data_IF_999917459216
#
_entry.id   IF_999917459216
#
_cell.length_a   1.000
_cell.length_b   1.000
_cell.length_c   1.000
_cell.angle_alpha   90.00
_cell.angle_beta   90.00
_cell.angle_gamma   90.00
#
_symmetry.space_group_name_H-M   'P 1'
#
loop_
_entity.id
_entity.type
_entity.pdbx_description
1 polymer ?
#
# COMPACT_ATOMS: atom_id res chain seq x y z
N UNK A 1 18.23 14.51 0.29
CA UNK A 1 17.67 13.95 1.09
C UNK A 1 17.00 12.99 0.87
N UNK A 2 17.32 11.61 1.04
CA UNK A 2 16.91 10.60 0.69
C UNK A 2 15.71 10.05 1.61
N UNK A 3 14.56 9.50 1.00
CA UNK A 3 13.41 8.61 1.26
C UNK A 3 13.52 7.72 1.52
N UNK A 4 13.41 6.92 2.77
CA UNK A 4 13.18 5.26 2.15
C UNK A 4 11.89 4.69 2.66
N UNK A 5 11.66 4.02 1.11
CA UNK A 5 10.57 4.09 0.90
C UNK A 5 10.57 1.76 1.40
N UNK A 6 8.87 2.31 1.88
CA UNK A 6 9.16 0.60 1.98
C UNK A 6 7.66 0.17 2.26
N UNK A 7 7.15 -1.13 1.32
CA UNK A 7 6.26 -1.82 1.00
C UNK A 7 5.86 -2.77 2.62
N UNK A 8 4.45 -2.75 2.86
CA UNK A 8 4.03 -4.01 4.16
C UNK A 8 2.99 -4.57 3.77
N UNK A 9 3.14 -5.72 4.67
CA UNK A 9 1.93 -6.00 4.43
C UNK A 9 1.02 -6.69 5.67
N UNK A 10 0.19 -6.60 6.24
CA UNK A 10 -0.31 -6.74 7.78
C UNK A 10 -0.83 -8.53 7.56
N UNK A 11 -0.14 -8.88 8.94
CA UNK A 11 -0.18 -10.49 9.56
C UNK A 11 -0.96 -10.64 11.00
N UNK A 12 -2.03 -9.68 11.31
CA UNK A 12 -3.24 -9.96 12.22
C UNK A 12 -2.38 -8.45 13.36
N UNK A 13 -1.52 -9.24 13.31
CA UNK A 13 -1.07 -8.47 14.88
C UNK A 13 0.40 -7.26 14.60
N UNK A 14 1.33 -7.44 13.51
CA UNK A 14 1.87 -6.58 12.56
C UNK A 14 1.85 -6.77 11.26
N UNK A 15 2.96 -5.53 10.84
CA UNK A 15 3.13 -5.05 9.54
C UNK A 15 4.32 -5.64 9.25
N UNK A 16 4.68 -6.52 8.10
CA UNK A 16 5.56 -7.05 7.92
C UNK A 16 5.94 -6.46 6.25
N UNK A 17 7.26 -6.25 5.88
CA UNK A 17 8.08 -5.95 5.01
C UNK A 17 8.30 -6.66 3.78
N UNK A 18 7.44 -6.13 2.76
CA UNK A 18 7.92 -7.47 1.82
C UNK A 18 9.66 -8.07 1.23
N UNK A 19 9.91 -8.55 0.67
CA UNK A 19 11.42 -8.68 0.37
C UNK A 19 12.11 -7.94 -0.69
N UNK A 20 13.15 -7.60 -0.09
CA UNK A 20 13.49 -6.38 -1.25
C UNK A 20 13.27 -6.47 -2.79
N UNK A 21 13.19 -7.74 -3.47
CA UNK A 21 13.20 -7.92 -4.97
C UNK A 21 11.83 -7.29 -5.12
N UNK A 22 10.63 -7.90 -4.41
CA UNK A 22 9.26 -7.36 -4.32
C UNK A 22 8.84 -5.69 -3.97
N UNK A 23 9.73 -5.05 -3.33
CA UNK A 23 9.88 -3.86 -2.72
C UNK A 23 9.93 -3.42 -3.63
N UNK A 24 11.11 -3.19 -4.42
CA UNK A 24 11.86 -2.98 -5.71
C UNK A 24 10.67 -2.69 -6.90
N UNK A 25 10.38 -3.34 -7.17
CA UNK A 25 8.87 -3.96 -8.02
C UNK A 25 7.80 -3.62 -7.91
N UNK A 26 6.74 -3.53 -6.48
CA UNK A 26 5.89 -2.69 -6.08
C UNK A 26 5.97 -1.25 -6.26
N UNK A 27 7.36 -0.37 -5.80
CA UNK A 27 7.60 0.85 -5.73
C UNK A 27 7.81 0.89 -7.64
N UNK A 28 8.27 0.83 -8.05
CA UNK A 28 8.23 0.41 -9.87
C UNK A 28 6.90 0.60 -10.14
N UNK A 29 6.08 -0.33 -10.04
CA UNK A 29 4.21 -0.24 -10.36
C UNK A 29 3.83 0.34 -10.20
N UNK A 30 4.01 1.26 -8.59
CA UNK A 30 3.15 2.63 -8.25
C UNK A 30 3.92 3.72 -8.64
N UNK A 31 5.68 3.85 -8.78
CA UNK A 31 5.66 4.77 -9.65
C UNK A 31 5.16 4.91 -11.33
N UNK A 32 4.67 3.92 -11.94
CA UNK A 32 4.48 3.91 -13.23
C UNK A 32 3.15 4.35 -13.54
N UNK A 33 2.26 4.07 -12.42
CA UNK A 33 0.84 3.74 -11.92
C UNK A 33 0.18 2.65 -12.46
N UNK A 34 0.78 1.85 -12.32
CA UNK A 34 0.15 -0.01 -12.50
C UNK A 34 -0.41 -0.23 -10.95
N UNK A 35 -2.14 -0.64 -11.75
CA UNK A 35 -3.24 -0.92 -10.93
C UNK A 35 -2.75 -2.23 -9.90
N UNK A 36 -2.12 -3.43 -10.60
CA UNK A 36 -1.67 -5.08 -9.93
C UNK A 36 -0.73 -5.45 -10.77
N UNK A 37 -0.06 -6.58 -9.72
CA UNK A 37 0.77 -6.72 -10.17
C UNK A 37 0.99 -7.97 -9.57
N UNK A 38 1.68 -8.95 -10.37
CA UNK A 38 2.01 -10.70 -9.59
C UNK A 38 3.41 -10.33 -9.18
N UNK A 39 3.69 -10.98 -7.83
CA UNK A 39 5.05 -11.07 -7.08
C UNK A 39 5.46 -12.38 -6.71
N UNK A 40 6.32 -12.78 -6.30
CA UNK A 40 6.93 -14.21 -5.63
C UNK A 40 7.77 -13.77 -4.08
N UNK A 41 7.32 -13.71 -3.20
CA UNK A 41 7.30 -13.19 -1.78
C UNK A 41 7.62 -14.11 -0.85
N UNK A 42 8.65 -14.41 0.04
CA UNK A 42 9.32 -15.75 0.67
C UNK A 42 8.70 -15.67 1.37
N UNK A 43 7.52 -14.56 1.99
CA UNK A 43 6.09 -14.78 3.15
C UNK A 43 5.29 -15.76 3.06
N UNK A 44 4.83 -15.54 1.79
CA UNK A 44 4.06 -16.57 0.96
C UNK A 44 4.01 -17.87 0.28
N UNK A 45 5.53 -18.41 1.17
CA UNK A 45 6.30 -19.55 0.44
C UNK A 45 6.46 -19.71 -0.93
N UNK A 46 7.02 -18.65 -0.85
CA UNK A 46 7.05 -18.53 -2.57
C UNK A 46 6.78 -18.81 -3.86
N UNK A 47 5.19 -19.00 -3.25
CA UNK A 47 3.97 -18.48 -4.31
C UNK A 47 4.06 -17.11 -4.74
N UNK A 48 3.67 -17.34 -6.18
CA UNK A 48 2.63 -16.21 -6.91
C UNK A 48 1.55 -15.46 -6.48
N UNK A 49 2.11 -14.63 -6.07
CA UNK A 49 0.40 -13.82 -5.23
C UNK A 49 0.23 -12.30 -5.84
N UNK A 50 -1.12 -12.20 -5.89
CA UNK A 50 -1.16 -11.09 -6.34
C UNK A 50 -1.51 -9.89 -5.53
N UNK A 51 -0.74 -8.84 -6.20
CA UNK A 51 -0.78 -7.12 -5.10
C UNK A 51 -1.92 -6.10 -6.49
N UNK A 52 -2.78 -5.45 -5.32
CA UNK A 52 -3.93 -4.89 -5.86
C UNK A 52 -3.14 -3.61 -5.20
N UNK A 53 -2.70 -2.52 -6.19
CA UNK A 53 -1.99 -1.21 -5.66
C UNK A 53 -2.75 -0.30 -5.12
N UNK A 54 -4.02 0.14 -5.62
CA UNK A 54 -5.15 1.11 -5.69
C UNK A 54 -5.81 0.32 -4.50
N UNK A 55 -6.28 -0.58 -4.52
CA UNK A 55 -7.36 -1.66 -3.46
C UNK A 55 -6.32 -1.80 -2.43
N UNK A 56 -5.17 -1.77 -2.39
CA UNK A 56 -4.26 -2.15 -1.00
C UNK A 56 -4.59 -3.03 -0.42
N UNK A 57 -4.40 -4.21 -1.50
CA UNK A 57 -3.96 -5.63 -0.53
C UNK A 57 -3.09 -6.53 -1.44
N UNK A 58 -2.85 -7.52 -1.14
CA UNK A 58 -2.57 -8.55 -1.56
C UNK A 58 -2.99 -9.84 -1.29
N UNK A 59 -3.24 -10.97 -2.14
CA UNK A 59 -3.67 -11.87 -2.06
C UNK A 59 -3.00 -13.50 -2.45
N UNK A 60 -3.32 -13.89 -1.64
CA UNK A 60 -2.87 -15.73 -1.94
C UNK A 60 -4.40 -16.30 -2.19
N UNK A 61 -4.85 -16.72 -3.10
CA UNK A 61 -6.11 -17.60 -3.28
C UNK A 61 -7.51 -16.91 -2.48
N UNK A 62 -7.91 -17.28 -2.06
CA UNK A 62 -9.14 -16.54 -1.03
C UNK A 62 -8.57 -15.53 -0.26
N UNK A 63 -7.00 -15.61 0.38
CA UNK A 63 -7.00 -14.90 1.91
C UNK A 63 -6.51 -13.36 1.10
N UNK A 64 -6.53 -12.60 1.72
CA UNK A 64 -6.47 -10.59 1.49
C UNK A 64 -5.41 -10.43 2.54
N UNK A 65 -4.52 -9.92 2.49
CA UNK A 65 -3.81 -9.41 3.38
C UNK A 65 -3.84 -7.45 3.39
N UNK A 66 -4.08 -6.67 4.11
CA UNK A 66 -3.78 -5.36 3.40
C UNK A 66 -2.37 -4.81 3.33
N UNK A 67 -2.02 -4.06 2.25
CA UNK A 67 -0.60 -3.64 2.31
C UNK A 67 -0.33 -2.09 2.84
N UNK A 68 0.22 -1.72 2.39
CA UNK A 68 0.50 0.05 2.84
C UNK A 68 2.32 0.22 2.35
N UNK A 69 2.19 1.23 1.84
CA UNK A 69 3.58 2.03 1.50
C UNK A 69 3.63 3.18 2.49
N UNK A 70 5.18 2.88 3.18
CA UNK A 70 5.51 3.61 4.16
C UNK A 70 6.51 4.22 3.25
N UNK A 71 6.92 5.71 3.90
CA UNK A 71 8.30 6.39 3.64
C UNK A 71 8.72 6.97 5.18
N UNK A 72 9.91 6.48 5.21
CA UNK A 72 10.77 7.22 6.43
C UNK A 72 11.60 8.05 6.28
N UNK A 73 11.46 9.45 6.49
CA UNK A 73 12.55 10.50 6.30
C UNK A 73 13.96 9.77 7.61
N UNK A 74 15.16 10.39 6.82
CA UNK A 74 16.12 9.83 7.64
C UNK A 74 16.30 10.87 9.19
N UNK A 75 14.96 11.01 9.58
CA UNK A 75 15.11 12.45 11.11
C UNK A 75 13.74 12.09 11.56
N UNK A 76 12.51 11.98 10.26
CA UNK A 76 11.16 11.81 11.24
C UNK A 76 10.56 10.94 10.07
N UNK A 77 10.11 9.80 11.14
CA UNK A 77 9.53 9.08 10.68
C UNK A 77 7.89 9.77 10.60
N UNK A 78 7.61 9.88 9.27
CA UNK A 78 6.35 10.55 9.07
C UNK A 78 5.14 9.38 8.07
N UNK A 79 4.82 8.95 9.43
CA UNK A 79 3.28 7.72 8.85
C UNK A 79 2.30 9.29 8.14
N UNK A 80 2.30 9.41 6.89
CA UNK A 80 1.24 10.04 6.12
C UNK A 80 0.03 9.68 6.46
N UNK A 81 -1.16 10.00 6.82
CA UNK A 81 -2.64 9.66 6.98
C UNK A 81 -2.93 9.01 5.55
N UNK A 82 -4.11 7.90 5.54
CA UNK A 82 -4.18 7.30 3.93
C UNK A 82 -4.91 8.70 3.40
N UNK A 83 -4.71 9.09 2.55
CA UNK A 83 -5.44 9.87 1.54
C UNK A 83 -5.28 9.21 0.52
N UNK A 84 -6.39 7.79 -0.18
CA UNK A 84 -7.48 7.62 -0.21
C UNK A 84 -7.67 6.52 0.35
N UNK A 85 -8.82 6.11 1.16
CA UNK A 85 -9.72 4.88 1.14
C UNK A 85 -11.43 5.19 0.20
N UNK A 86 -11.25 5.16 -0.91
CA UNK A 86 -12.58 4.59 -1.42
C UNK A 86 -12.68 3.39 -1.42
N UNK A 87 -13.80 3.16 -0.18
CA UNK A 87 -14.47 2.21 0.37
C UNK A 87 -15.38 1.80 -0.55
N UNK A 88 -15.29 0.38 -1.25
CA UNK A 88 -16.09 -0.29 -1.85
C UNK A 88 -16.21 -1.42 -1.53
N UNK A 89 -16.44 -1.46 -0.01
CA UNK A 89 -16.93 -2.82 -0.41
C UNK A 89 -18.22 -2.09 0.59
N UNK A 90 -19.45 -2.72 0.01
CA UNK A 90 -20.95 -3.59 -0.52
C UNK A 90 -21.65 -2.77 0.76
N UNK A 91 -22.52 -1.89 0.05
CA UNK A 91 -23.48 -1.55 0.44
C UNK A 91 -24.07 -1.26 1.73
N UNK A 92 -23.98 0.02 2.35
CA UNK A 92 -24.77 0.83 2.92
C UNK A 92 -24.46 2.83 2.88
N UNK A 93 -25.62 2.85 2.15
CA UNK A 93 -25.84 4.69 1.78
C UNK A 93 -25.16 5.95 3.07
N UNK A 94 -24.25 6.51 3.24
CA UNK A 94 -23.92 7.89 3.74
C UNK A 94 -23.26 8.55 2.89
N UNK A 95 -24.05 9.57 2.16
CA UNK A 95 -23.46 10.74 1.38
C UNK A 95 -22.59 11.14 2.66
N UNK A 96 -20.90 11.96 2.25
CA UNK A 96 -20.66 12.84 2.90
C UNK A 96 -19.66 13.75 1.45
N UNK A 97 -19.96 15.19 1.68
CA UNK A 97 -19.35 15.70 1.03
C UNK A 97 -17.95 15.94 0.81
N UNK A 98 -16.98 16.37 -0.31
CA UNK A 98 -15.86 16.53 -0.62
C UNK A 98 -15.18 17.97 -0.51
N UNK A 99 -14.71 18.73 0.98
CA UNK A 99 -13.46 19.44 0.78
C UNK A 99 -12.19 19.41 -0.37
N UNK A 100 -12.02 19.98 -0.97
CA UNK A 100 -10.92 20.04 -1.33
C UNK A 100 -9.33 20.91 -0.92
N UNK A 101 -8.77 20.34 -0.74
CA UNK A 101 -7.94 20.90 0.29
C UNK A 101 -6.52 21.41 -1.03
N UNK A 102 -6.62 23.09 -1.08
CA UNK A 102 -5.48 23.77 -2.07
C UNK A 102 -4.28 23.87 -0.95
N UNK A 103 -3.01 23.37 -1.27
CA UNK A 103 -1.99 24.11 -0.17
C UNK A 103 -1.41 25.54 -0.54
N UNK A 104 -1.34 26.12 0.58
CA UNK A 104 -1.13 27.34 0.45
C UNK A 104 0.53 27.43 0.48
N UNK A 105 1.53 28.35 -0.08
CA UNK A 105 3.05 28.21 0.27
C UNK A 105 3.46 29.83 0.64
N UNK A 106 3.74 29.62 1.62
CA UNK A 106 4.50 30.91 2.25
C UNK A 106 6.08 30.32 2.27
#
# INVERSE_FOLDING_TARGET
MGFTVSWVFATGAEWIPFDMPTQDLLESCWERGVDYSYVIDSHFGGANVFVHLCDSYVAQGPVRFAICRTTCNLGLCQSWPVLYSYNYALNREVEVESEVFRPVWI
#
